data_IF_894593054076
#
_entry.id   IF_894593054076
#
_cell.length_a   1.000
_cell.length_b   1.000
_cell.length_c   1.000
_cell.angle_alpha   90.00
_cell.angle_beta   90.00
_cell.angle_gamma   90.00
#
_symmetry.space_group_name_H-M   'P 1'
#
loop_
_entity.id
_entity.type
_entity.pdbx_description
1 polymer ?
#
# COMPACT_ATOMS: atom_id res chain seq x y z
N UNK A 1 -1.33 -20.59 -10.88
CA UNK A 1 -1.97 -20.89 -12.29
C UNK A 1 -1.62 -19.18 -13.37
N UNK A 2 -1.71 -18.65 -14.19
CA UNK A 2 -1.22 -17.71 -14.83
C UNK A 2 -2.79 -16.98 -15.20
N UNK A 3 -2.99 -16.10 -14.49
CA UNK A 3 -4.45 -15.25 -13.95
C UNK A 3 -4.28 -14.32 -15.23
N UNK A 4 -3.29 -13.65 -15.50
CA UNK A 4 -3.00 -12.26 -16.35
C UNK A 4 -4.15 -12.77 -17.79
N UNK A 5 -3.68 -13.92 -18.36
CA UNK A 5 -4.03 -14.38 -19.86
C UNK A 5 -5.47 -14.92 -19.95
N UNK A 6 -5.82 -14.88 -18.66
CA UNK A 6 -7.65 -15.17 -18.65
C UNK A 6 -8.68 -14.25 -19.26
N UNK A 7 -9.91 -14.75 -19.71
CA UNK A 7 -10.51 -13.28 -19.96
C UNK A 7 -11.03 -12.42 -19.28
N UNK A 8 -11.17 -11.29 -19.56
CA UNK A 8 -11.59 -10.46 -18.21
C UNK A 8 -12.56 -10.89 -17.16
N UNK A 9 -13.94 -11.98 -17.12
CA UNK A 9 -14.96 -11.72 -16.52
C UNK A 9 -13.99 -12.89 -15.56
N UNK A 10 -13.45 -14.22 -16.17
CA UNK A 10 -12.75 -15.59 -15.20
C UNK A 10 -12.21 -14.38 -13.97
N UNK A 11 -11.02 -13.52 -14.75
CA UNK A 11 -10.03 -12.72 -13.87
C UNK A 11 -11.11 -11.40 -12.36
N UNK A 12 -12.27 -11.51 -12.93
CA UNK A 12 -12.98 -10.56 -11.94
C UNK A 12 -13.51 -11.41 -10.72
N UNK A 13 -13.99 -12.17 -11.66
CA UNK A 13 -14.60 -13.62 -11.10
C UNK A 13 -13.56 -14.45 -9.73
N UNK A 14 -12.37 -14.55 -10.43
CA UNK A 14 -11.25 -14.54 -9.52
C UNK A 14 -10.79 -13.82 -8.34
N UNK A 15 -11.05 -12.52 -8.74
CA UNK A 15 -10.59 -11.74 -7.63
C UNK A 15 -11.64 -11.64 -6.93
N UNK A 16 -12.97 -11.64 -6.87
CA UNK A 16 -14.01 -11.76 -5.96
C UNK A 16 -13.95 -12.95 -4.84
N UNK A 17 -13.19 -14.05 -5.69
CA UNK A 17 -13.08 -15.20 -4.90
C UNK A 17 -12.05 -15.02 -4.25
N UNK A 18 -10.88 -13.97 -4.61
CA UNK A 18 -9.64 -14.02 -3.38
C UNK A 18 -10.18 -13.30 -2.32
N UNK A 19 -10.97 -12.29 -2.63
CA UNK A 19 -11.77 -11.13 -1.18
C UNK A 19 -12.57 -12.23 -0.61
N UNK A 20 -13.16 -12.83 -0.63
CA UNK A 20 -13.72 -14.60 -0.46
C UNK A 20 -12.81 -14.88 0.67
N UNK A 21 -12.25 -15.42 0.18
CA UNK A 21 -11.25 -16.38 1.01
C UNK A 21 -10.12 -15.76 1.63
N UNK A 22 -9.99 -14.56 1.71
CA UNK A 22 -9.12 -13.29 2.45
C UNK A 22 -10.11 -13.07 3.52
N UNK A 23 -11.56 -12.89 3.56
CA UNK A 23 -12.05 -12.43 4.55
C UNK A 23 -12.47 -13.51 5.45
N UNK A 24 -12.56 -14.72 4.74
CA UNK A 24 -12.74 -15.56 5.20
C UNK A 24 -11.41 -16.15 6.59
N UNK A 25 -10.29 -16.54 5.69
CA UNK A 25 -8.70 -16.37 6.39
C UNK A 25 -8.96 -15.17 7.97
N UNK A 26 -9.22 -13.86 7.49
CA UNK A 26 -8.66 -12.96 8.37
C UNK A 26 -9.74 -12.83 9.35
N UNK A 27 -11.20 -13.31 8.95
CA UNK A 27 -11.68 -13.88 9.92
C UNK A 27 -11.91 -15.16 10.79
N UNK A 28 -11.29 -15.88 10.92
CA UNK A 28 -11.10 -16.81 11.13
C UNK A 28 -10.09 -16.72 12.82
N UNK A 29 -11.01 -17.70 14.02
CA UNK A 29 -10.37 -17.23 15.31
C UNK A 29 -8.88 -17.31 15.35
N UNK A 30 -8.11 -18.28 14.66
CA UNK A 30 -6.60 -18.55 15.00
C UNK A 30 -6.16 -17.51 14.63
N UNK A 31 -6.99 -16.79 13.13
CA UNK A 31 -6.28 -15.25 12.92
C UNK A 31 -6.37 -14.47 13.89
N UNK A 32 -7.37 -14.58 14.04
CA UNK A 32 -7.86 -13.00 14.91
C UNK A 32 -7.38 -12.64 16.26
N UNK A 33 -7.10 -13.91 16.71
CA UNK A 33 -6.57 -13.93 18.23
C UNK A 33 -4.87 -13.75 18.15
N UNK A 34 -4.14 -14.12 16.85
CA UNK A 34 -2.94 -14.07 16.39
C UNK A 34 -2.70 -12.21 16.39
N UNK A 35 -3.80 -11.46 15.75
CA UNK A 35 -3.86 -10.46 15.45
C UNK A 35 -3.74 -9.50 17.01
N UNK A 36 -4.60 -10.08 17.67
CA UNK A 36 -4.94 -9.43 18.97
C UNK A 36 -4.07 -9.62 19.48
N UNK A 37 -2.98 -10.64 19.83
CA UNK A 37 -1.99 -10.78 20.90
C UNK A 37 -0.90 -10.43 20.16
N UNK A 38 -0.94 -10.34 18.63
CA UNK A 38 0.44 -9.06 18.39
C UNK A 38 0.29 -7.50 18.83
N UNK A 39 -0.82 -7.10 18.48
CA UNK A 39 -1.04 -5.43 19.03
C UNK A 39 -1.26 -5.56 20.64
N UNK A 40 -1.06 -6.31 21.42
CA UNK A 40 -0.78 -6.59 22.71
C UNK A 40 0.84 -6.32 23.14
N UNK A 41 1.66 -7.20 21.86
CA UNK A 41 2.68 -7.34 22.29
C UNK A 41 3.62 -6.05 21.21
N UNK A 42 3.25 -5.34 20.57
CA UNK A 42 3.03 -4.61 19.82
C UNK A 42 2.32 -3.60 19.46
N UNK A 43 2.33 -2.97 20.67
CA UNK A 43 0.87 -1.94 20.54
C UNK A 43 1.13 -0.59 20.16
N UNK A 44 2.59 -0.06 19.61
CA UNK A 44 2.92 0.70 18.12
C UNK A 44 2.02 0.78 17.02
N UNK A 45 0.81 1.67 16.51
CA UNK A 45 0.42 1.17 15.60
C UNK A 45 1.30 1.99 14.78
N UNK A 46 1.30 1.82 13.21
CA UNK A 46 2.12 1.60 12.22
C UNK A 46 1.33 2.17 10.83
N UNK A 47 1.14 3.81 10.75
CA UNK A 47 0.85 3.77 9.19
C UNK A 47 1.42 4.16 7.98
N UNK A 48 1.22 3.53 6.61
CA UNK A 48 2.30 3.19 5.73
C UNK A 48 1.37 4.09 4.85
N UNK A 49 2.51 5.52 4.48
CA UNK A 49 2.15 6.23 3.38
C UNK A 49 3.21 5.83 2.05
N UNK A 50 2.16 5.39 1.41
CA UNK A 50 3.46 4.52 -0.04
C UNK A 50 2.46 4.69 -1.52
N UNK A 51 2.98 4.47 -2.55
CA UNK A 51 2.98 4.45 -3.66
C UNK A 51 1.77 3.71 -4.10
N UNK A 52 0.99 3.67 -5.60
CA UNK A 52 0.05 3.07 -5.79
C UNK A 52 0.46 1.95 -6.86
N UNK A 53 1.71 1.54 -6.61
CA UNK A 53 2.63 1.00 -7.44
C UNK A 53 2.38 -0.88 -6.34
N UNK A 54 2.02 -1.34 -7.40
CA UNK A 54 1.14 -2.92 -7.06
C UNK A 54 2.69 -3.93 -6.28
N UNK A 55 3.52 -3.19 -6.68
CA UNK A 55 4.99 -4.47 -6.15
C UNK A 55 5.57 -3.57 -4.71
N UNK A 56 4.71 -2.33 -3.86
CA UNK A 56 4.97 -1.91 -2.50
C UNK A 56 3.78 -2.71 -1.84
N UNK A 57 4.01 -3.79 -1.39
CA UNK A 57 2.79 -4.72 -0.58
C UNK A 57 4.04 -5.15 0.69
N UNK A 58 4.05 -3.66 1.77
CA UNK A 58 5.03 -4.54 3.12
C UNK A 58 4.63 -5.24 4.02
N UNK A 59 3.15 -5.41 4.17
CA UNK A 59 2.81 -6.87 4.72
C UNK A 59 3.40 -8.19 4.03
N UNK A 60 3.74 -8.15 2.94
CA UNK A 60 4.51 -9.58 2.58
C UNK A 60 5.81 -9.21 2.41
N UNK A 61 6.24 -8.10 1.86
CA UNK A 61 7.89 -8.03 2.21
C UNK A 61 7.99 -8.05 3.69
N UNK A 62 7.67 -7.60 4.57
CA UNK A 62 7.74 -8.20 6.03
C UNK A 62 7.17 -8.92 6.80
N UNK A 63 6.43 -10.34 6.27
CA UNK A 63 6.06 -11.18 6.51
C UNK A 63 4.90 -10.72 7.70
N UNK A 64 4.28 -9.75 7.49
CA UNK A 64 3.47 -8.63 8.48
C UNK A 64 1.91 -9.66 8.10
N UNK A 65 1.09 -9.95 9.62
CA UNK A 65 -0.42 -10.53 9.54
C UNK A 65 -0.75 -9.44 8.91
N UNK A 66 -1.55 -9.87 7.97
CA UNK A 66 -3.03 -8.39 7.49
C UNK A 66 -3.82 -8.15 8.60
N UNK A 67 -3.40 -7.03 8.42
CA UNK A 67 -4.21 -5.69 9.68
C UNK A 67 -3.27 -5.07 10.64
N UNK A 68 -2.54 -5.45 10.43
CA UNK A 68 -1.65 -5.05 11.25
C UNK A 68 -0.81 -3.40 11.11
N UNK A 69 -0.33 -3.28 9.52
CA UNK A 69 0.16 -2.09 8.95
C UNK A 69 -1.27 -1.46 8.13
N UNK A 70 -1.79 -0.20 8.37
CA UNK A 70 -2.24 1.18 7.93
C UNK A 70 -2.05 1.35 6.91
N UNK A 71 -2.52 0.77 5.75
CA UNK A 71 -1.66 1.40 4.06
C UNK A 71 -2.77 2.71 3.99
N UNK A 72 -2.14 3.36 3.34
CA UNK A 72 -1.98 4.91 2.41
C UNK A 72 -1.30 4.68 1.17
N UNK A 73 -2.22 4.86 -0.02
CA UNK A 73 -1.66 4.83 -0.97
C UNK A 73 -1.90 6.09 -1.90
N UNK A 74 -0.88 6.26 -2.55
CA UNK A 74 -1.44 7.78 -3.53
C UNK A 74 -0.13 7.22 -4.57
N UNK A 75 -0.38 8.02 -5.93
CA UNK A 75 0.74 8.16 -7.00
C UNK A 75 1.54 8.58 -6.50
N UNK A 76 2.61 7.71 -6.54
CA UNK A 76 4.33 8.06 -6.34
C UNK A 76 4.69 7.82 -5.01
N UNK A 77 3.66 8.17 -3.60
CA UNK A 77 3.61 8.14 -2.58
C UNK A 77 3.53 9.81 -1.76
N UNK A 78 2.48 10.38 -3.06
CA UNK A 78 3.06 11.56 -2.81
C UNK A 78 1.80 11.87 -1.99
N UNK A 79 2.34 12.69 -0.76
CA UNK A 79 1.40 13.28 0.07
C UNK A 79 1.49 14.22 0.35
N UNK A 80 -0.12 15.58 1.02
CA UNK A 80 0.26 16.47 1.66
C UNK A 80 -0.71 16.56 2.28
N UNK A 81 -0.22 16.49 3.78
CA UNK A 81 -1.15 16.40 4.91
C UNK A 81 -1.82 17.51 5.09
N UNK A 82 -1.77 18.70 4.22
CA UNK A 82 -2.47 19.77 4.36
C UNK A 82 -3.73 19.74 3.04
N UNK A 83 -3.86 18.54 2.07
CA UNK A 83 -5.27 18.16 2.01
C UNK A 83 -6.23 17.91 2.52
N UNK A 84 -7.56 18.73 2.48
CA UNK A 84 -8.57 18.90 3.11
C UNK A 84 -9.39 17.20 3.41
N UNK A 85 -9.47 16.31 2.85
CA UNK A 85 -9.50 14.60 3.01
C UNK A 85 -8.39 13.93 3.85
N UNK A 86 -7.35 14.24 3.58
CA UNK A 86 -6.19 13.05 3.91
C UNK A 86 -5.99 13.98 5.15
N UNK A 87 -5.33 14.95 5.43
CA UNK A 87 -5.40 15.56 6.73
C UNK A 87 -6.07 15.50 7.75
N UNK A 88 -7.63 15.23 7.47
CA UNK A 88 -8.66 14.96 8.68
C UNK A 88 -8.28 13.27 8.96
N UNK A 89 -8.22 12.84 7.75
CA UNK A 89 -8.00 11.11 8.13
C UNK A 89 -6.91 10.98 8.71
N UNK A 90 -5.56 11.43 8.71
CA UNK A 90 -4.46 11.17 9.34
C UNK A 90 -5.06 12.08 11.19
N UNK A 91 -4.73 12.67 11.07
CA UNK A 91 -5.91 13.48 12.40
C UNK A 91 -6.55 12.95 13.36
N UNK A 92 -7.32 12.36 12.80
CA UNK A 92 -8.66 11.27 13.42
C UNK A 92 -7.67 9.89 13.83
N UNK A 93 -6.89 9.64 12.76
CA UNK A 93 -6.20 8.49 12.98
C UNK A 93 -5.76 8.52 13.93
N UNK A 94 -4.82 9.48 14.09
CA UNK A 94 -3.34 9.38 15.19
C UNK A 94 -4.23 9.85 16.46
N UNK A 95 -5.36 10.65 16.43
CA UNK A 95 -6.29 11.30 18.03
C UNK A 95 -7.01 9.90 18.43
N UNK A 96 -7.08 8.57 17.57
CA UNK A 96 -7.55 7.33 18.31
C UNK A 96 -6.77 6.72 19.07
N UNK A 97 -6.05 6.35 18.14
CA UNK A 97 -4.64 5.47 18.42
C UNK A 97 -3.88 6.53 19.84
N UNK A 98 -3.70 7.72 20.04
CA UNK A 98 -2.85 8.82 21.11
C UNK A 98 -4.06 8.16 22.39
N UNK A 99 -5.15 8.55 22.49
CA UNK A 99 -6.68 8.32 23.17
C UNK A 99 -6.56 7.29 23.66
N UNK A 100 -5.72 6.16 23.16
CA UNK A 100 -5.64 4.66 23.41
C UNK A 100 -4.19 4.57 24.57
N UNK A 101 -3.53 6.02 24.85
CA UNK A 101 -2.10 5.37 25.51
C UNK A 101 -0.91 4.56 24.43
N UNK A 102 -1.76 5.06 23.06
CA UNK A 102 -0.50 3.95 22.11
C UNK A 102 0.70 5.26 21.22
N UNK A 103 1.36 4.96 20.40
CA UNK A 103 2.31 5.73 19.34
C UNK A 103 2.17 5.06 18.34
N UNK A 104 2.57 6.00 17.55
CA UNK A 104 2.37 6.17 15.86
C UNK A 104 3.53 5.75 15.56
N UNK A 105 3.90 4.96 14.51
CA UNK A 105 5.00 5.27 13.42
C UNK A 105 4.42 5.61 12.40
N UNK A 106 4.82 6.48 11.37
CA UNK A 106 4.55 6.55 9.93
C UNK A 106 5.41 6.30 9.27
N UNK A 107 5.79 5.15 8.66
CA UNK A 107 6.24 4.96 7.98
C UNK A 107 6.16 5.31 5.99
N UNK A 108 6.93 6.32 6.08
CA UNK A 108 7.09 7.09 5.15
C UNK A 108 8.12 6.73 3.56
N UNK A 109 7.08 6.13 2.63
CA UNK A 109 8.20 5.16 1.73
C UNK A 109 8.22 6.12 0.04
N UNK A 110 9.17 6.18 -0.06
CA UNK A 110 10.03 5.76 -1.87
C UNK A 110 10.15 4.61 -2.13
N UNK A 111 10.43 4.67 -3.32
CA UNK A 111 10.58 2.98 -3.76
C UNK A 111 11.45 3.45 -4.84
N UNK A 112 12.38 2.66 -5.48
CA UNK A 112 13.36 2.65 -6.48
C UNK A 112 13.57 0.84 -6.94
N UNK A 113 14.35 0.96 -8.08
CA UNK A 113 14.79 -0.52 -9.01
C UNK A 113 16.11 -0.89 -8.59
N UNK A 114 17.25 -1.20 -8.73
CA UNK A 114 18.48 -1.08 -8.17
C UNK A 114 18.48 -1.64 -9.69
N UNK A 115 18.24 -2.72 -10.03
CA UNK A 115 18.54 -2.99 -11.27
C UNK A 115 18.91 -2.65 -12.21
N UNK A 116 17.34 -1.44 -12.81
CA UNK A 116 17.17 -0.59 -13.66
C UNK A 116 16.38 0.61 -13.24
N UNK A 117 16.90 1.86 -13.10
CA UNK A 117 16.22 3.17 -13.06
C UNK A 117 14.94 3.18 -13.09
N UNK A 118 14.99 2.83 -14.43
CA UNK A 118 13.81 2.76 -15.45
C UNK A 118 12.32 1.84 -14.81
N UNK A 119 12.37 0.78 -13.85
CA UNK A 119 11.38 0.11 -13.07
C UNK A 119 11.51 0.94 -11.63
N UNK A 120 12.08 2.49 -11.27
CA UNK A 120 11.82 3.11 -10.35
C UNK A 120 10.54 3.73 -10.36
N UNK A 121 10.12 4.76 -9.28
CA UNK A 121 8.96 5.35 -9.23
C UNK A 121 8.58 6.39 -10.44
N UNK A 122 7.14 5.79 -11.50
CA UNK A 122 6.87 6.49 -12.49
C UNK A 122 6.04 7.66 -12.26
N UNK A 123 6.16 8.19 -10.47
CA UNK A 123 5.41 8.67 -10.35
C UNK A 123 6.05 10.07 -9.99
N UNK A 124 7.19 10.37 -9.74
CA UNK A 124 8.69 10.96 -9.81
C UNK A 124 9.78 10.88 -10.87
N UNK A 125 8.88 10.34 -12.25
CA UNK A 125 9.63 10.29 -13.33
C UNK A 125 10.72 9.12 -13.39
N UNK A 126 11.14 8.46 -12.57
CA UNK A 126 12.17 7.59 -12.06
C UNK A 126 12.94 7.93 -11.31
N UNK A 127 12.98 9.36 -11.17
CA UNK A 127 13.60 10.24 -10.12
C UNK A 127 14.33 9.80 -8.57
N UNK A 128 14.98 9.06 -8.66
CA UNK A 128 14.97 8.09 -6.71
C UNK A 128 15.07 9.56 -5.85
N UNK A 129 16.14 10.35 -6.45
CA UNK A 129 16.29 11.61 -5.46
C UNK A 129 15.17 12.64 -5.07
N UNK A 130 14.09 13.23 -6.25
CA UNK A 130 12.86 13.87 -6.06
C UNK A 130 12.04 12.81 -4.85
N UNK A 131 12.07 11.58 -5.02
CA UNK A 131 11.31 11.15 -4.67
C UNK A 131 11.45 10.39 -3.00
N UNK A 132 13.02 10.95 -2.55
CA UNK A 132 13.57 10.47 -1.12
C UNK A 132 12.96 12.01 -0.77
N UNK A 133 13.35 13.11 -1.73
CA UNK A 133 13.17 14.59 -1.22
C UNK A 133 11.97 14.41 -0.34
N UNK A 134 11.15 14.22 -1.34
CA UNK A 134 9.45 14.18 -1.03
C UNK A 134 9.42 13.79 0.19
N UNK A 135 10.07 12.33 1.00
CA UNK A 135 9.07 12.22 1.58
C UNK A 135 9.80 12.55 3.04
N UNK A 136 10.99 13.01 3.09
CA UNK A 136 11.48 14.04 3.94
C UNK A 136 9.77 15.75 4.27
N UNK A 137 10.01 15.50 2.57
CA UNK A 137 8.89 17.08 2.94
C UNK A 137 7.88 16.91 4.02
N UNK A 138 7.42 15.16 3.84
CA UNK A 138 6.17 14.36 4.08
C UNK A 138 6.69 14.43 5.59
N UNK A 139 7.64 14.14 6.19
CA UNK A 139 8.21 13.83 7.15
C UNK A 139 8.27 15.28 7.96
N UNK A 140 8.47 16.44 7.76
CA UNK A 140 8.62 17.40 8.47
C UNK A 140 7.05 18.26 8.62
N UNK A 141 5.91 17.38 7.32
CA UNK A 141 4.60 17.88 7.37
C UNK A 141 4.27 17.31 8.90
N UNK A 142 4.35 15.93 9.32
CA UNK A 142 4.34 15.42 10.74
C UNK A 142 4.24 15.81 11.60
N UNK A 143 5.67 16.24 10.96
CA UNK A 143 6.80 16.90 12.40
C UNK A 143 6.03 18.39 13.19
N UNK A 144 5.59 19.03 12.08
CA UNK A 144 5.02 20.36 12.05
C UNK A 144 3.42 20.31 13.10
N UNK A 145 2.57 18.97 12.62
CA UNK A 145 1.28 18.47 13.29
C UNK A 145 1.24 17.99 14.28
N UNK A 146 2.42 17.10 14.41
CA UNK A 146 2.41 16.24 15.97
C UNK A 146 3.03 16.60 16.92
N UNK A 147 4.03 17.46 16.27
CA UNK A 147 5.69 17.84 17.29
C UNK A 147 6.45 17.14 16.57
N UNK A 148 7.54 17.84 17.27
CA UNK A 148 9.45 17.12 16.53
C UNK A 148 9.96 16.64 17.90
N UNK A 149 9.14 16.44 18.85
CA UNK A 149 9.91 15.70 20.38
C UNK A 149 9.86 14.09 20.20
N UNK A 150 9.36 13.75 18.88
CA UNK A 150 9.12 12.00 18.30
C UNK A 150 8.93 11.11 19.43
N UNK A 151 8.46 11.80 20.57
CA UNK A 151 7.61 10.68 21.81
C UNK A 151 6.10 9.94 21.52
N UNK A 152 5.26 10.88 20.86
CA UNK A 152 4.14 10.42 20.71
C UNK A 152 3.86 9.60 18.73
N UNK A 153 4.35 10.42 18.37
CA UNK A 153 4.24 10.23 16.90
C UNK A 153 5.66 10.06 15.99
N UNK A 154 6.16 9.26 15.49
CA UNK A 154 7.18 9.45 14.63
C UNK A 154 7.24 9.07 13.37
N UNK A 155 7.45 10.13 12.40
CA UNK A 155 7.42 10.01 11.04
C UNK A 155 9.17 9.39 10.29
N UNK A 156 8.64 7.69 10.15
CA UNK A 156 10.11 7.07 10.02
C UNK A 156 10.30 7.13 8.38
N UNK A 157 10.89 7.87 7.73
CA UNK A 157 11.78 7.84 6.34
C UNK A 157 12.19 6.99 6.11
N UNK A 158 11.73 5.52 4.85
CA UNK A 158 11.98 4.10 4.54
C UNK A 158 11.84 4.13 2.83
N UNK A 159 12.79 3.60 2.41
CA UNK A 159 13.40 2.97 1.44
C UNK A 159 12.52 1.56 1.18
N UNK A 160 12.05 1.32 -0.17
CA UNK A 160 11.51 0.33 -0.61
C UNK A 160 12.65 0.43 -1.64
N UNK A 161 13.43 -1.13 -2.07
CA UNK A 161 14.16 -1.55 -3.04
C UNK A 161 13.14 -3.08 -3.36
N UNK A 162 12.76 -2.50 -5.17
CA UNK A 162 11.38 -3.38 -5.50
C UNK A 162 12.02 -4.88 -6.08
N UNK A 163 13.38 -4.82 -6.11
CA UNK A 163 14.84 -5.80 -6.86
C UNK A 163 13.76 -7.46 -5.88
N UNK A 164 14.60 -6.99 -5.00
CA UNK A 164 14.66 -8.04 -3.62
C UNK A 164 13.54 -7.70 -2.83
N UNK A 165 12.48 -6.77 -2.55
CA UNK A 165 11.55 -6.52 -1.59
C UNK A 165 12.02 -5.64 -0.54
N UNK A 166 13.30 -5.72 -0.62
CA UNK A 166 14.44 -4.83 0.56
C UNK A 166 13.97 -3.32 1.27
N UNK A 167 13.71 -2.96 2.52
CA UNK A 167 13.81 -2.27 3.33
C UNK A 167 14.84 -1.02 3.39
N UNK A 168 14.72 0.29 3.47
CA UNK A 168 16.47 0.91 4.07
C UNK A 168 15.38 2.02 4.88
N UNK A 169 15.80 2.01 5.97
CA UNK A 169 15.66 2.36 7.10
C UNK A 169 16.58 3.85 7.10
N UNK A 170 16.02 5.36 6.90
CA UNK A 170 16.76 6.11 7.37
C UNK A 170 17.21 6.63 8.55
N UNK A 171 18.30 7.09 8.95
CA UNK A 171 18.53 7.68 10.03
C UNK A 171 18.65 9.31 10.47
N UNK A 172 18.37 9.49 11.42
CA UNK A 172 18.61 10.94 12.03
C UNK A 172 19.97 11.99 11.28
N UNK A 173 20.80 11.42 11.36
CA UNK A 173 22.23 12.03 10.85
C UNK A 173 22.50 11.40 9.28
N UNK A 174 21.60 11.11 8.62
CA UNK A 174 21.59 10.78 7.32
C UNK A 174 22.43 9.38 6.88
N UNK A 175 22.74 8.61 7.82
CA UNK A 175 23.11 7.39 7.93
C UNK A 175 21.69 6.60 7.35
N UNK A 176 21.90 5.25 6.82
CA UNK A 176 21.07 4.03 6.38
C UNK A 176 21.27 2.67 6.44
N UNK A 177 20.11 2.16 7.00
CA UNK A 177 20.09 0.89 7.32
C UNK A 177 19.69 -0.16 6.05
N UNK A 178 20.33 -0.04 5.18
CA UNK A 178 20.11 -0.73 4.04
C UNK A 178 19.90 -2.53 4.42
N UNK A 179 18.85 -3.34 4.58
CA UNK A 179 18.04 -4.73 4.70
C UNK A 179 18.55 -5.40 3.85
N UNK A 180 18.99 -5.31 2.87
CA UNK A 180 19.52 -5.81 1.13
C UNK A 180 21.02 -6.08 1.51
N UNK A 181 22.13 -5.32 2.29
CA UNK A 181 23.05 -5.43 2.68
C UNK A 181 23.30 -6.53 4.03
N UNK A 182 22.44 -7.01 4.82
CA UNK A 182 22.14 -8.01 5.76
C UNK A 182 21.76 -9.20 5.54
N UNK A 183 22.24 -10.02 6.21
CA UNK A 183 21.97 -11.75 6.15
C UNK A 183 20.97 -11.98 7.65
N UNK A 184 20.62 -13.02 7.45
CA UNK A 184 19.86 -14.09 9.16
C UNK A 184 20.76 -13.88 9.92
N UNK A 185 22.30 -13.92 9.67
CA UNK A 185 23.22 -13.73 10.64
C UNK A 185 23.38 -12.52 11.63
N UNK A 186 22.81 -11.19 10.96
CA UNK A 186 22.81 -9.93 11.36
C UNK A 186 21.43 -9.67 12.07
N UNK A 187 20.60 -10.54 12.66
CA UNK A 187 19.69 -10.33 13.13
C UNK A 187 19.93 -9.95 15.31
N UNK A 188 21.25 -10.73 14.92
CA UNK A 188 21.03 -10.76 16.59
C UNK A 188 21.61 -9.02 16.96
N UNK A 189 22.10 -8.51 15.75
CA UNK A 189 22.72 -7.03 15.74
C UNK A 189 21.64 -6.43 15.71
N UNK A 190 21.04 -6.43 14.55
CA UNK A 190 19.69 -5.57 14.46
C UNK A 190 19.32 -4.15 15.34
N UNK A 191 18.76 -4.64 16.23
CA UNK A 191 18.15 -4.10 17.64
C UNK A 191 18.84 -3.08 17.93
N UNK A 192 20.35 -3.53 17.92
CA UNK A 192 21.44 -1.96 18.31
C UNK A 192 21.92 -1.15 17.25
N UNK A 193 21.64 -2.02 15.79
CA UNK A 193 22.19 -0.90 14.67
C UNK A 193 20.73 -0.20 14.66
N UNK A 194 19.91 -0.34 15.06
CA UNK A 194 18.30 0.37 14.79
C UNK A 194 18.39 1.52 16.04
N UNK A 195 18.82 0.53 17.47
CA UNK A 195 19.03 1.59 18.21
C UNK A 195 19.93 2.70 18.11
N UNK A 196 21.18 2.62 17.20
CA UNK A 196 22.41 3.49 17.05
C UNK A 196 21.18 4.64 15.78
N UNK A 197 21.20 4.16 14.70
CA UNK A 197 20.52 5.07 13.61
C UNK A 197 19.12 5.71 14.10
N UNK A 198 18.82 5.23 15.17
CA UNK A 198 17.26 6.13 15.27
C UNK A 198 17.46 6.26 16.65
N UNK A 199 18.73 7.47 17.30
CA UNK A 199 18.23 7.61 19.16
C UNK A 199 17.86 8.39 19.58
N UNK A 200 16.97 9.38 18.07
CA UNK A 200 15.36 9.92 19.10
C UNK A 200 14.22 9.21 18.51
N UNK A 201 14.43 7.81 18.65
CA UNK A 201 12.95 6.74 18.87
C UNK A 201 12.47 6.39 19.87
N UNK A 202 11.88 6.30 20.52
CA UNK A 202 11.48 6.11 21.44
C UNK A 202 11.81 4.39 22.24
N UNK A 203 12.37 3.75 22.81
CA UNK A 203 12.62 2.39 22.84
C UNK A 203 11.61 1.14 22.55
N UNK A 204 10.07 1.90 22.59
CA UNK A 204 9.25 0.69 22.77
C UNK A 204 9.19 0.68 21.02
N UNK A 205 8.79 1.99 20.80
CA UNK A 205 8.49 1.89 18.93
C UNK A 205 9.92 1.35 18.10
N UNK A 206 10.97 1.55 18.75
CA UNK A 206 12.22 0.65 17.86
C UNK A 206 12.01 -0.92 17.99
N UNK A 207 11.51 -1.62 19.35
CA UNK A 207 11.06 -2.61 19.51
C UNK A 207 9.87 -2.87 19.22
N UNK A 208 9.01 -2.60 18.80
CA UNK A 208 7.85 -2.73 17.83
C UNK A 208 7.87 -2.99 16.51
N UNK A 209 9.10 -2.01 16.07
CA UNK A 209 9.58 -2.17 14.38
C UNK A 209 9.97 -3.43 14.14
N UNK A 210 11.50 -3.92 15.10
CA UNK A 210 11.59 -5.09 14.89
C UNK A 210 11.30 -6.09 14.46
N UNK A 211 10.04 -6.66 14.62
CA UNK A 211 9.17 -7.44 13.71
C UNK A 211 8.79 -7.62 12.56
N UNK A 212 8.83 -6.26 11.93
CA UNK A 212 8.39 -6.18 10.64
C UNK A 212 10.03 -6.33 9.77
N UNK A 213 11.41 -5.73 10.29
CA UNK A 213 12.62 -5.79 9.70
C UNK A 213 13.40 -6.99 9.83
N UNK A 214 13.09 -8.10 10.81
CA UNK A 214 13.06 -9.42 11.07
C UNK A 214 12.38 -10.32 9.72
N UNK A 215 11.08 -10.00 9.65
CA UNK A 215 10.22 -10.43 8.62
C UNK A 215 10.62 -10.38 7.63
N UNK A 216 11.17 -8.91 6.96
CA UNK A 216 12.26 -8.36 6.18
C UNK A 216 13.25 -9.15 5.26
N UNK A 217 13.95 -9.63 6.60
CA UNK A 217 15.38 -10.11 6.34
C UNK A 217 15.01 -11.42 5.67
N UNK A 218 14.27 -12.39 6.30
CA UNK A 218 13.69 -13.54 5.85
C UNK A 218 12.89 -13.47 4.60
N UNK A 219 12.49 -12.56 4.09
CA UNK A 219 11.77 -12.21 3.00
C UNK A 219 12.27 -11.93 1.74
N UNK A 220 13.51 -11.62 1.70
CA UNK A 220 15.06 -10.78 0.45
C UNK A 220 15.51 -12.43 0.66
N UNK A 221 15.65 -13.11 1.86
CA UNK A 221 16.44 -14.60 1.35
C UNK A 221 15.50 -15.44 0.69
N UNK A 222 14.17 -15.37 0.98
CA UNK A 222 13.21 -16.21 -0.08
C UNK A 222 13.26 -15.70 -1.61
N UNK A 223 13.39 -14.47 -1.09
CA UNK A 223 13.07 -13.37 -2.78
C UNK A 223 14.51 -14.13 -3.55
N UNK A 224 15.62 -13.76 -2.95
CA UNK A 224 16.51 -14.21 -3.58
C UNK A 224 16.91 -15.86 -3.95
N UNK A 225 16.50 -16.77 -3.03
CA UNK A 225 16.15 -17.97 -3.44
C UNK A 225 15.44 -18.58 -4.75
N UNK A 226 14.69 -17.96 -4.64
CA UNK A 226 13.41 -17.63 -6.10
C UNK A 226 13.92 -17.23 -7.47
N UNK A 227 14.64 -16.16 -7.30
CA UNK A 227 15.81 -15.99 -8.35
C UNK A 227 17.05 -16.43 -8.86
N UNK A 228 17.16 -17.23 -8.33
CA UNK A 228 18.46 -17.86 -8.04
C UNK A 228 17.83 -19.53 -8.63
N UNK A 229 16.69 -19.83 -8.35
CA UNK A 229 15.65 -20.81 -8.77
C UNK A 229 15.06 -20.51 -10.34
N UNK A 230 15.37 -19.02 -10.69
CA UNK A 230 14.64 -18.58 -11.91
C UNK A 230 12.53 -18.48 -11.88
N UNK A 231 12.65 -18.76 -10.41
CA UNK A 231 11.05 -18.52 -10.59
C UNK A 231 10.44 -16.96 -10.11
N UNK A 232 11.03 -16.71 -9.50
CA UNK A 232 10.98 -15.15 -10.02
C UNK A 232 12.01 -14.54 -10.84
N UNK A 233 11.38 -15.07 -12.47
CA UNK A 233 11.79 -14.31 -13.52
C UNK A 233 11.05 -12.37 -13.36
N UNK A 234 11.86 -11.70 -12.72
CA UNK A 234 11.68 -10.42 -11.95
C UNK A 234 10.26 -9.66 -12.87
N UNK A 235 9.31 -10.03 -12.01
CA UNK A 235 8.36 -9.36 -12.40
C UNK A 235 8.36 -7.60 -12.88
N UNK A 236 9.12 -7.92 -13.93
CA UNK A 236 9.67 -6.59 -13.79
C UNK A 236 8.87 -5.63 -14.84
N UNK A 237 7.92 -6.01 -15.56
CA UNK A 237 6.33 -5.83 -16.64
C UNK A 237 5.53 -5.48 -15.56
N UNK A 238 4.97 -3.92 -15.87
CA UNK A 238 3.85 -3.90 -15.06
C UNK A 238 2.80 -4.65 -16.07
N UNK A 239 1.87 -5.64 -15.36
CA UNK A 239 0.88 -6.17 -15.75
C UNK A 239 -0.09 -6.43 -15.32
N UNK A 240 -0.43 -4.79 -14.83
CA UNK A 240 -1.99 -4.83 -14.17
C UNK A 240 -3.19 -4.94 -14.84
N UNK A 241 -3.98 -4.93 -14.71
CA UNK A 241 -5.10 -5.38 -15.38
C UNK A 241 -6.64 -4.34 -14.70
N UNK A 242 -5.98 -3.94 -13.53
CA UNK A 242 -7.05 -3.33 -12.74
C UNK A 242 -6.98 -1.95 -12.45
N UNK A 243 -7.51 -1.05 -12.10
CA UNK A 243 -8.04 0.10 -11.23
C UNK A 243 -8.42 -0.10 -10.34
N UNK A 244 -7.82 0.09 -8.68
CA UNK A 244 -8.83 0.18 -7.72
C UNK A 244 -8.83 1.48 -6.98
N UNK A 245 -10.14 1.86 -7.08
CA UNK A 245 -10.10 3.67 -6.50
C UNK A 245 -10.68 3.48 -4.83
N UNK A 246 -10.30 3.96 -4.29
CA UNK A 246 -10.75 4.38 -2.50
C UNK A 246 -9.71 3.26 -1.84
N UNK A 247 -10.02 2.83 -0.78
CA UNK A 247 -10.07 1.68 0.25
C UNK A 247 -10.60 0.53 0.08
N UNK A 248 -9.36 -0.36 1.38
CA UNK A 248 -9.84 -1.36 1.53
C UNK A 248 -9.60 -2.66 1.11
N UNK A 249 -8.09 -2.53 0.36
CA UNK A 249 -7.80 -3.52 -0.91
C UNK A 249 -7.21 -4.23 0.07
N UNK A 250 -6.75 -4.52 0.90
CA UNK A 250 -5.76 -5.54 1.80
C UNK A 250 -5.91 -6.57 1.30
N UNK A 251 -6.37 -7.35 0.74
CA UNK A 251 -6.50 -8.53 0.10
C UNK A 251 -5.69 -8.88 -1.29
N UNK A 252 -5.63 -7.64 -1.67
CA UNK A 252 -4.26 -7.88 -2.99
C UNK A 252 -3.75 -7.74 -2.74
N UNK A 253 -2.80 -8.85 -2.36
CA UNK A 253 -1.47 -8.88 -2.29
C UNK A 253 -0.62 -9.83 -3.33
N UNK A 254 -0.83 -10.07 -4.48
CA UNK A 254 -0.33 -10.45 -5.66
C UNK A 254 0.45 -8.94 -5.93
N UNK A 255 1.69 -9.15 -6.52
CA UNK A 255 2.22 -8.25 -7.17
C UNK A 255 1.20 -7.97 -8.49
N UNK A 256 1.96 -6.59 -9.43
CA UNK A 256 1.73 -6.83 -10.59
C UNK A 256 -0.40 -6.97 -11.28
N UNK A 257 -1.03 -6.89 -10.39
CA UNK A 257 -2.72 -7.47 -10.40
C UNK A 257 -3.29 -5.47 -10.28
N UNK A 258 -3.28 -4.82 -9.96
CA UNK A 258 -3.92 -3.83 -9.83
C UNK A 258 -3.16 -2.44 -9.34
N UNK A 259 -3.62 -1.38 -9.90
CA UNK A 259 -3.58 0.33 -9.32
C UNK A 259 -4.19 -0.03 -8.65
N UNK A 260 -3.76 1.27 -7.32
CA UNK A 260 -4.31 0.93 -6.43
C UNK A 260 -4.08 2.73 -5.88
N UNK A 261 -5.49 3.31 -6.24
CA UNK A 261 -5.27 4.76 -5.71
C UNK A 261 -6.44 5.21 -4.44
N UNK A 262 -5.89 5.63 -3.51
CA UNK A 262 -6.44 6.16 -2.55
C UNK A 262 -7.19 7.60 -2.80
N UNK A 263 -8.16 7.79 -2.52
CA UNK A 263 -8.80 9.00 -2.93
C UNK A 263 -8.43 10.58 -1.70
N UNK A 264 -7.01 10.51 -2.14
CA UNK A 264 -6.81 11.39 -0.70
C UNK A 264 -5.52 12.88 -1.65
N UNK A 265 -5.90 12.70 -3.03
CA UNK A 265 -5.38 14.13 -3.74
C UNK A 265 -6.24 15.09 -3.70
N UNK A 266 -6.29 15.80 -4.13
CA UNK A 266 -7.52 17.27 -4.35
C UNK A 266 -7.29 16.88 -5.95
N UNK A 267 -6.42 16.63 -6.94
CA UNK A 267 -6.58 16.45 -8.08
C UNK A 267 -6.48 14.85 -8.32
N UNK A 268 -7.98 13.96 -7.67
CA UNK A 268 -8.18 12.71 -8.11
C UNK A 268 -8.49 12.17 -9.33
N UNK A 269 -8.19 13.24 -10.55
CA UNK A 269 -8.20 12.74 -12.03
C UNK A 269 -6.98 12.69 -12.45
N UNK A 270 -5.45 12.82 -12.09
CA UNK A 270 -4.29 13.00 -12.05
C UNK A 270 -3.64 11.59 -12.04
N UNK A 271 -3.72 11.12 -11.06
CA UNK A 271 -3.64 9.48 -11.31
C UNK A 271 -4.15 8.17 -11.24
N UNK A 272 -5.64 8.84 -11.68
CA UNK A 272 -6.79 7.73 -12.45
C UNK A 272 -5.99 7.98 -14.53
N UNK A 273 -5.98 8.90 -14.90
CA UNK A 273 -5.62 8.81 -16.13
C UNK A 273 -4.12 8.64 -16.09
N UNK A 274 -3.06 8.06 -15.20
CA UNK A 274 -2.01 7.56 -15.31
C UNK A 274 -2.00 6.54 -15.48
N UNK A 275 -3.06 5.93 -14.01
CA UNK A 275 -3.32 4.51 -14.01
C UNK A 275 -4.28 3.75 -15.76
N UNK A 276 -5.15 4.90 -16.01
CA UNK A 276 -5.95 4.03 -17.43
C UNK A 276 -4.44 4.33 -18.27
N UNK A 277 -3.52 5.34 -18.82
CA UNK A 277 -2.84 5.21 -19.50
C UNK A 277 -1.29 3.89 -19.38
N UNK A 278 -1.65 3.42 -17.89
CA UNK A 278 -0.72 2.30 -17.77
C UNK A 278 -1.20 0.93 -18.30
N UNK A 279 -2.78 0.66 -18.09
CA UNK A 279 -3.72 -0.15 -18.56
C UNK A 279 -3.24 -0.27 -20.37
N UNK A 280 -3.52 1.01 -20.86
CA UNK A 280 -3.64 0.88 -22.29
C UNK A 280 -2.01 0.71 -22.68
N UNK A 281 -1.45 1.21 -22.25
CA UNK A 281 0.43 0.50 -22.51
C UNK A 281 0.34 -0.83 -21.85
N UNK A 282 0.03 -1.45 -21.12
CA UNK A 282 -0.28 -2.74 -21.13
C UNK A 282 -0.59 -3.74 -22.02
N UNK A 283 -2.10 -3.26 -22.66
CA UNK A 283 -2.80 -4.21 -23.88
C UNK A 283 -2.15 -3.75 -24.99
N UNK A 284 -1.72 -2.29 -24.98
CA UNK A 284 -1.21 -2.44 -26.81
C UNK A 284 0.32 -2.92 -26.95
N UNK A 285 0.92 -3.09 -25.38
CA UNK A 285 2.38 -4.15 -25.71
C UNK A 285 2.21 -5.61 -25.55
N UNK A 286 0.83 -6.10 -25.35
CA UNK A 286 0.70 -7.54 -25.38
C UNK A 286 0.66 -8.46 -23.89
N UNK A 287 0.94 -7.39 -22.75
CA UNK A 287 1.55 -8.08 -21.50
C UNK A 287 -0.02 -8.87 -20.89
N UNK A 288 -0.67 -7.75 -21.29
CA UNK A 288 -2.26 -8.42 -21.05
C UNK A 288 -3.04 -8.63 -21.93
N UNK A 289 -4.33 -9.45 -22.16
CA UNK A 289 -5.50 -9.14 -23.18
C UNK A 289 -6.10 -8.12 -23.45
N UNK A 290 -6.14 -7.79 -25.31
CA UNK A 290 -7.25 -6.55 -25.17
C UNK A 290 -8.24 -7.35 -25.16
N UNK A 291 -9.02 -7.74 -23.92
CA UNK A 291 -10.71 -8.04 -23.85
C UNK A 291 -10.88 -7.03 -22.68
N UNK A 292 -10.69 -5.78 -22.34
CA UNK A 292 -11.05 -5.24 -21.37
C UNK A 292 -10.45 -4.70 -19.81
N UNK A 293 -10.90 -4.55 -18.87
CA UNK A 293 -9.83 -4.23 -17.99
C UNK A 293 -11.46 -3.91 -16.77
N UNK A 294 -10.74 -3.86 -15.36
CA UNK A 294 -11.71 -3.63 -14.26
C UNK A 294 -11.25 -2.00 -13.30
N UNK A 295 -12.66 -1.34 -13.66
CA UNK A 295 -12.54 -0.45 -13.02
C UNK A 295 -13.30 -0.94 -11.13
N UNK A 296 -12.57 -1.15 -10.03
CA UNK A 296 -13.26 -1.34 -8.71
C UNK A 296 -13.26 0.06 -8.06
N UNK A 297 -14.26 0.46 -7.50
CA UNK A 297 -14.28 1.46 -6.59
C UNK A 297 -14.62 0.71 -5.25
N UNK A 298 -14.28 1.01 -3.85
CA UNK A 298 -14.34 0.50 -2.34
C UNK A 298 -14.19 1.48 -1.76
N UNK A 299 -14.88 1.44 -0.54
CA UNK A 299 -15.24 2.92 0.95
C UNK A 299 -14.87 1.95 2.02
N UNK A 300 -13.98 1.20 3.29
CA UNK A 300 -14.71 0.44 3.84
C UNK A 300 -15.62 1.28 4.82
N UNK A 301 -16.56 0.94 5.95
CA UNK A 301 -17.27 1.18 6.66
C UNK A 301 -16.78 0.72 7.96
N UNK A 302 -16.78 1.10 9.36
CA UNK A 302 -16.41 0.76 10.34
C UNK A 302 -17.34 0.20 11.16
N UNK A 303 -18.45 0.85 11.11
CA UNK A 303 -20.04 0.31 12.13
C UNK A 303 -21.58 0.71 10.85
N UNK A 304 -22.05 -0.48 11.14
CA UNK A 304 -23.84 -0.46 9.68
C UNK A 304 -24.35 0.97 10.07
N UNK A 305 -25.13 1.09 9.62
CA UNK A 305 -25.99 2.46 9.90
C UNK A 305 -25.55 3.56 8.60
N UNK A 306 -25.14 4.95 9.90
CA UNK A 306 -24.80 5.65 9.05
C UNK A 306 -23.39 5.88 8.32
N UNK A 307 -22.53 5.10 9.02
CA UNK A 307 -21.20 5.18 8.06
C UNK A 307 -21.11 4.43 7.03
N UNK A 308 -21.93 3.19 6.85
CA UNK A 308 -21.85 2.00 6.03
C UNK A 308 -22.61 3.49 4.59
N UNK A 309 -24.05 3.98 5.28
CA UNK A 309 -23.83 4.44 3.95
C UNK A 309 -23.46 5.58 3.18
N UNK A 310 -22.92 6.31 4.22
CA UNK A 310 -21.72 7.14 3.68
C UNK A 310 -20.94 6.50 2.99
N UNK A 311 -20.24 5.44 3.41
CA UNK A 311 -19.43 4.15 2.15
C UNK A 311 -20.11 4.13 1.19
N UNK A 312 -21.00 3.74 0.70
CA UNK A 312 -21.96 3.33 0.08
C UNK A 312 -22.17 4.73 -1.22
N UNK A 313 -22.60 5.87 -0.51
CA UNK A 313 -22.68 7.10 -1.75
C UNK A 313 -20.73 7.26 -1.52
N UNK A 314 -20.10 7.44 -1.42
CA UNK A 314 -18.63 7.44 -1.67
C UNK A 314 -17.64 6.81 -2.56
N UNK A 315 -18.35 5.43 -2.13
CA UNK A 315 -17.72 4.17 -3.44
C UNK A 315 -19.02 4.68 -4.61
N UNK A 316 -20.26 4.90 -5.01
CA UNK A 316 -21.13 5.23 -5.77
C UNK A 316 -20.09 6.72 -6.64
N UNK A 317 -19.77 7.55 -5.93
CA UNK A 317 -18.88 9.23 -6.57
C UNK A 317 -18.14 8.38 -7.07
N UNK A 318 -16.84 7.83 -6.49
CA UNK A 318 -15.78 7.50 -7.17
C UNK A 318 -15.58 6.94 -8.00
N UNK A 319 -16.65 5.71 -8.26
CA UNK A 319 -17.30 4.48 -9.27
C UNK A 319 -17.63 5.50 -10.92
N UNK A 320 -18.10 6.07 -10.74
CA UNK A 320 -18.84 7.38 -11.99
C UNK A 320 -17.64 8.24 -12.40
N UNK A 321 -17.03 8.74 -11.23
CA UNK A 321 -15.96 9.92 -11.40
C UNK A 321 -14.89 9.38 -11.87
N UNK A 322 -14.32 8.70 -11.85
CA UNK A 322 -13.29 7.75 -12.05
C UNK A 322 -13.79 7.06 -13.79
N UNK A 323 -14.97 6.54 -13.83
CA UNK A 323 -15.10 5.83 -15.43
C UNK A 323 -15.97 7.45 -16.29
N UNK A 324 -15.94 8.60 -16.03
CA UNK A 324 -16.08 9.93 -16.68
C UNK A 324 -14.87 10.46 -16.86
N UNK A 325 -13.75 10.13 -15.77
CA UNK A 325 -11.97 10.79 -16.69
C UNK A 325 -11.90 9.51 -17.44
N UNK A 326 -11.90 8.02 -17.33
CA UNK A 326 -11.23 7.54 -18.48
C UNK A 326 -12.32 7.63 -19.94
N UNK A 327 -13.57 7.60 -19.72
CA UNK A 327 -14.41 7.74 -20.86
C UNK A 327 -14.05 9.10 -21.81
N UNK A 328 -13.34 10.23 -20.74
CA UNK A 328 -13.24 11.17 -21.32
C UNK A 328 -11.97 11.22 -22.16
N UNK A 329 -11.12 10.82 -21.71
CA UNK A 329 -9.49 11.23 -22.44
C UNK A 329 -9.04 9.68 -23.03
N UNK A 330 -9.37 8.69 -22.53
CA UNK A 330 -9.44 7.14 -22.93
C UNK A 330 -10.65 6.76 -23.76
N UNK A 331 -11.34 6.69 -24.75
CA UNK A 331 -12.34 6.62 -24.70
C UNK A 331 -12.55 5.20 -25.54
N UNK A 332 -11.73 4.59 -25.94
CA UNK A 332 -11.78 2.69 -26.66
C UNK A 332 -11.68 1.87 -25.39
N UNK A 333 -10.56 2.62 -24.27
CA UNK A 333 -10.52 2.04 -22.88
C UNK A 333 -11.55 1.94 -22.14
N UNK A 334 -12.22 3.35 -22.31
CA UNK A 334 -13.75 3.51 -21.59
C UNK A 334 -14.70 2.59 -22.52
N UNK A 335 -14.76 2.07 -23.48
CA UNK A 335 -15.84 1.06 -23.58
C UNK A 335 -15.26 -0.68 -23.45
N UNK A 336 -14.10 -0.71 -22.91
CA UNK A 336 -13.83 -2.02 -22.44
C UNK A 336 -13.79 -1.88 -20.70
N UNK A 337 -13.82 -1.43 -20.67
CA UNK A 337 -14.12 -1.22 -18.79
C UNK A 337 -14.82 -1.60 -18.24
N UNK A 338 -14.66 -2.74 -17.34
CA UNK A 338 -15.96 -3.58 -16.87
C UNK A 338 -15.94 -2.61 -15.18
N UNK A 339 -16.68 -2.34 -15.01
CA UNK A 339 -17.18 -1.43 -14.07
C UNK A 339 -17.75 -2.33 -12.48
N UNK A 340 -17.44 -2.24 -11.07
CA UNK A 340 -17.37 -2.84 -9.97
C UNK A 340 -17.76 -2.09 -8.75
N UNK A 341 -18.18 -1.56 -8.12
CA UNK A 341 -18.73 -0.99 -7.02
C UNK A 341 -19.26 -1.70 -5.65
N UNK A 342 -18.39 -1.23 -4.39
CA UNK A 342 -18.43 -1.93 -3.76
C UNK A 342 -18.41 -1.00 -2.04
N UNK A 343 -18.70 -1.71 -1.11
CA UNK A 343 -17.69 -1.33 0.34
C UNK A 343 -17.56 -2.64 0.78
N UNK A 344 -16.48 -2.20 1.97
CA UNK A 344 -15.92 -2.95 2.84
C UNK A 344 -16.33 -3.02 4.04
N UNK A 345 -16.79 -3.85 4.58
CA UNK A 345 -16.69 -4.27 6.21
C UNK A 345 -15.28 -4.10 7.17
N UNK A 346 -14.46 -3.07 7.51
CA UNK A 346 -13.49 -3.20 7.98
C UNK A 346 -13.08 -3.97 8.69
N UNK A 347 -13.72 -4.39 10.11
CA UNK A 347 -14.27 -5.35 10.88
C UNK A 347 -13.75 -7.10 10.82
N UNK A 348 -14.91 -6.85 9.69
CA UNK A 348 -14.76 -8.40 8.80
C UNK A 348 -13.55 -8.13 7.45
N UNK A 349 -13.11 -7.40 7.17
CA UNK A 349 -12.53 -7.37 5.76
C UNK A 349 -13.48 -7.74 4.47
N UNK A 350 -14.59 -8.31 4.68
CA UNK A 350 -15.45 -8.77 3.78
C UNK A 350 -16.07 -7.78 2.65
N UNK A 351 -15.74 -7.82 1.76
CA UNK A 351 -15.93 -7.04 0.34
C UNK A 351 -17.36 -7.08 -0.24
N UNK A 352 -18.52 -6.18 -0.48
CA UNK A 352 -19.78 -6.03 -0.93
C UNK A 352 -19.80 -5.36 -2.32
N UNK A 353 -19.94 -6.10 -2.98
CA UNK A 353 -20.97 -4.94 -4.36
C UNK A 353 -22.24 -4.52 -3.86
N UNK A 354 -22.22 -3.63 -4.30
CA UNK A 354 -23.25 -2.47 -4.46
C UNK A 354 -23.66 -1.81 -6.12
N UNK A 355 -24.37 -1.98 -6.16
CA UNK A 355 -25.18 -1.43 -7.13
C UNK A 355 -24.61 0.40 -7.75
N UNK A 356 -24.13 -0.07 -8.93
CA UNK A 356 -23.87 1.32 -9.08
C UNK A 356 -25.27 2.18 -9.12
N UNK A 357 -25.50 2.84 -8.78
CA UNK A 357 -27.22 4.05 -8.73
C UNK A 357 -27.44 4.56 -10.04
N UNK A 358 -28.53 3.96 -10.38
CA UNK A 358 -29.03 4.98 -11.93
C UNK A 358 -28.74 6.17 -12.05
#
# INVERSE_FOLDING_TARGET
MDIHGKPIAERIDWLFGLADRHSTIFRSPQAWLARERYLAEHPTAIAVLKCMDGRINIPVATNTPVGILMPFRNLGGIFDLGWPHLGEVLAHHVQRVVSAGRHVVFLVTYHYSQGDPRRGCAGFQYDTAAAIAHTYEIRHQVEHIFGSDHGTVYPLVCGFETDEDALVIHGTTGDKLDLATLTSSDRATLELRLAALLPDMPARMRADLLPLLYGNLAHIEEVRAQIRRNERLLDIEHREWMICLGRGFDFLHTPNIALIIGPYSPNLDVPIRRAAGIIEANMQAGRIPDDGFLLLASVPYDEIGVDRARAELKSRFLSSFAADVIRAEFPRLGEQMSMRTAVLDWRSRTLETIATGQ
#
